data_IF_152668766485
#
_entry.id   IF_152668766485
#
_cell.length_a   1.000
_cell.length_b   1.000
_cell.length_c   1.000
_cell.angle_alpha   90.00
_cell.angle_beta   90.00
_cell.angle_gamma   90.00
#
_symmetry.space_group_name_H-M   'P 1'
#
loop_
_entity.id
_entity.type
_entity.pdbx_description
1 polymer ?
#
# COMPACT_ATOMS: atom_id res chain seq x y z
N UNK A 1 -13.72 -38.06 10.92
CA UNK A 1 -13.78 -36.60 11.04
C UNK A 1 -13.00 -36.03 9.75
N UNK A 2 -11.93 -36.58 9.34
CA UNK A 2 -10.74 -35.55 8.38
C UNK A 2 -11.10 -35.53 6.80
N UNK A 3 -12.07 -36.35 7.19
CA UNK A 3 -12.78 -36.20 5.30
C UNK A 3 -13.85 -34.79 4.96
N UNK A 4 -14.30 -34.92 5.92
CA UNK A 4 -15.33 -33.65 5.68
C UNK A 4 -14.89 -32.51 5.25
N UNK A 5 -13.74 -32.22 6.00
CA UNK A 5 -12.62 -30.84 5.77
C UNK A 5 -11.88 -30.27 5.06
N UNK A 6 -10.89 -31.25 4.47
CA UNK A 6 -10.64 -31.70 3.13
C UNK A 6 -11.22 -31.66 1.69
N UNK A 7 -12.50 -32.27 1.62
CA UNK A 7 -13.93 -31.29 0.92
C UNK A 7 -14.22 -30.36 1.17
N UNK A 8 -14.17 -29.47 2.00
CA UNK A 8 -14.78 -27.78 1.77
C UNK A 8 -13.32 -27.16 1.10
N UNK A 9 -12.17 -27.16 1.46
CA UNK A 9 -10.83 -26.32 0.85
C UNK A 9 -10.94 -26.92 -0.18
N UNK A 10 -10.79 -28.26 -0.86
CA UNK A 10 -10.98 -28.47 -2.43
C UNK A 10 -11.95 -27.32 -3.10
N UNK A 11 -13.05 -28.17 -2.37
CA UNK A 11 -14.27 -26.67 -3.13
C UNK A 11 -14.23 -25.30 -3.10
N UNK A 12 -13.21 -25.04 -2.30
CA UNK A 12 -13.06 -23.51 -1.60
C UNK A 12 -12.35 -22.47 -2.84
N UNK A 13 -11.67 -23.72 -3.90
CA UNK A 13 -10.69 -23.22 -4.58
C UNK A 13 -11.04 -23.65 -6.15
N UNK A 14 -12.14 -24.14 -6.26
CA UNK A 14 -12.80 -24.42 -7.62
C UNK A 14 -13.28 -23.30 -8.02
N UNK A 15 -12.95 -22.73 -9.28
CA UNK A 15 -13.58 -21.50 -9.71
C UNK A 15 -15.27 -21.86 -9.76
N UNK A 16 -15.53 -20.90 -9.19
CA UNK A 16 -16.94 -20.62 -8.45
C UNK A 16 -18.03 -20.17 -9.82
N UNK A 17 -18.62 -21.20 -10.29
CA UNK A 17 -19.78 -20.96 -11.41
C UNK A 17 -20.38 -19.72 -10.75
N UNK A 18 -20.73 -18.81 -11.86
CA UNK A 18 -21.29 -17.57 -11.55
C UNK A 18 -23.22 -17.37 -10.54
N UNK A 19 -23.54 -18.87 -10.58
CA UNK A 19 -24.66 -19.05 -10.16
C UNK A 19 -24.43 -19.07 -8.63
N UNK A 20 -23.12 -19.47 -7.68
CA UNK A 20 -23.56 -19.91 -6.26
C UNK A 20 -23.41 -18.70 -5.33
N UNK A 21 -23.12 -17.31 -5.64
CA UNK A 21 -23.00 -16.05 -5.11
C UNK A 21 -23.68 -15.82 -4.39
N UNK A 22 -25.18 -15.76 -4.72
CA UNK A 22 -26.28 -15.13 -3.26
C UNK A 22 -26.30 -16.01 -2.08
N UNK A 23 -26.01 -16.85 -1.57
CA UNK A 23 -26.09 -17.63 -0.64
C UNK A 23 -25.31 -17.55 0.64
N UNK A 24 -24.12 -16.72 0.26
CA UNK A 24 -22.87 -16.54 1.77
C UNK A 24 -22.58 -15.19 1.57
N UNK A 25 -22.91 -13.99 1.16
CA UNK A 25 -23.05 -12.78 0.96
C UNK A 25 -24.14 -11.89 1.72
N UNK A 26 -25.09 -12.24 2.16
CA UNK A 26 -26.24 -11.83 2.73
C UNK A 26 -26.37 -11.19 4.56
N UNK A 27 -24.76 -11.39 5.00
CA UNK A 27 -25.22 -10.78 6.27
C UNK A 27 -23.57 -10.34 7.01
N UNK A 28 -22.98 -9.48 5.85
CA UNK A 28 -22.21 -8.96 6.74
C UNK A 28 -21.76 -7.52 4.99
N UNK A 29 -23.18 -7.05 4.83
CA UNK A 29 -23.14 -5.92 3.93
C UNK A 29 -24.23 -4.79 4.13
N UNK A 30 -23.82 -3.93 5.57
CA UNK A 30 -24.51 -2.96 5.27
C UNK A 30 -23.06 -1.95 6.22
N UNK A 31 -22.63 -1.51 5.22
CA UNK A 31 -21.99 -0.09 4.77
C UNK A 31 -21.07 -0.09 3.16
N UNK A 32 -21.43 0.71 2.50
CA UNK A 32 -21.08 0.29 1.30
C UNK A 32 -21.84 -0.01 0.26
N UNK A 33 -23.00 0.52 -0.53
CA UNK A 33 -23.53 0.28 -1.52
C UNK A 33 -22.92 1.10 -2.28
N UNK A 34 -21.76 1.08 -3.22
CA UNK A 34 -20.69 1.31 -3.91
C UNK A 34 -21.46 1.22 -5.61
N UNK A 35 -22.21 2.07 -6.15
CA UNK A 35 -22.35 2.06 -7.56
C UNK A 35 -20.84 2.05 -8.31
N UNK A 36 -20.64 0.62 -8.98
CA UNK A 36 -19.63 1.07 -10.37
C UNK A 36 -19.33 1.90 -11.04
N UNK A 37 -19.06 3.22 -10.69
CA UNK A 37 -18.98 4.24 -11.40
C UNK A 37 -16.89 4.55 -11.92
N UNK A 38 -17.05 4.13 -13.30
CA UNK A 38 -15.99 3.84 -13.93
C UNK A 38 -14.90 5.03 -13.66
N UNK A 39 -14.21 4.91 -12.75
CA UNK A 39 -13.10 6.55 -12.18
C UNK A 39 -12.34 6.80 -12.98
N UNK A 40 -11.61 5.89 -14.37
CA UNK A 40 -10.48 6.51 -14.92
C UNK A 40 -10.46 7.58 -15.83
N UNK A 41 -11.86 8.14 -16.54
CA UNK A 41 -11.80 9.20 -17.30
C UNK A 41 -12.05 10.25 -16.31
N UNK A 42 -12.42 10.41 -15.43
CA UNK A 42 -12.79 12.02 -14.50
C UNK A 42 -11.67 12.83 -14.61
N UNK A 43 -12.26 13.92 -15.26
CA UNK A 43 -11.41 15.27 -15.52
C UNK A 43 -12.28 15.85 -14.54
N UNK A 44 -11.18 16.82 -13.88
CA UNK A 44 -11.78 17.86 -13.17
C UNK A 44 -12.24 19.11 -13.26
N UNK A 45 -12.69 19.71 -13.61
CA UNK A 45 -12.59 21.25 -13.57
C UNK A 45 -12.20 22.21 -12.43
N UNK A 46 -11.21 22.17 -11.94
CA UNK A 46 -10.71 22.43 -10.73
C UNK A 46 -10.85 23.72 -10.89
N UNK A 47 -11.39 24.57 -11.68
CA UNK A 47 -11.63 26.02 -11.47
C UNK A 47 -13.28 26.30 -10.32
N UNK A 48 -13.68 25.19 -10.27
CA UNK A 48 -14.73 25.12 -9.04
C UNK A 48 -14.21 24.92 -7.51
N UNK A 49 -12.76 24.74 -7.59
CA UNK A 49 -12.46 24.36 -6.22
C UNK A 49 -11.58 25.66 -5.68
N UNK A 50 -11.84 26.25 -5.88
CA UNK A 50 -10.94 27.86 -5.54
C UNK A 50 -10.20 27.51 -4.18
N UNK A 51 -10.64 27.00 -3.27
CA UNK A 51 -10.05 26.46 -2.15
C UNK A 51 -9.12 25.46 -2.10
N UNK A 52 -8.43 24.86 -3.30
CA UNK A 52 -7.32 24.32 -3.42
C UNK A 52 -6.40 24.92 -4.19
N UNK A 53 -5.50 25.49 -3.25
CA UNK A 53 -4.50 26.50 -3.66
C UNK A 53 -3.36 25.53 -4.80
N UNK A 54 -3.81 25.57 -6.17
CA UNK A 54 -3.00 25.08 -7.22
C UNK A 54 -1.49 25.77 -7.54
N UNK A 55 -1.87 26.84 -7.31
CA UNK A 55 0.06 27.62 -7.22
C UNK A 55 0.65 27.21 -5.94
N UNK A 56 0.04 25.93 -5.04
CA UNK A 56 1.15 25.22 -3.93
C UNK A 56 1.11 24.03 -4.64
N UNK A 57 0.80 23.65 -5.69
CA UNK A 57 0.84 22.45 -6.00
C UNK A 57 1.93 21.89 -6.82
N UNK A 58 3.32 21.95 -6.39
CA UNK A 58 4.96 21.54 -6.71
C UNK A 58 5.67 20.85 -5.42
N UNK A 59 6.68 20.42 -6.09
CA UNK A 59 7.92 19.26 -4.71
C UNK A 59 8.23 20.98 -4.32
N UNK A 60 8.32 20.96 -2.90
CA UNK A 60 9.47 21.60 -2.20
C UNK A 60 10.82 21.01 -2.29
N UNK A 61 11.86 21.93 -2.43
CA UNK A 61 13.51 21.34 -2.37
C UNK A 61 13.76 20.31 -3.24
N UNK A 62 13.04 20.37 -4.65
CA UNK A 62 13.52 19.20 -5.86
C UNK A 62 14.82 19.75 -6.66
N UNK A 63 14.60 21.05 -6.57
CA UNK A 63 15.83 22.01 -7.62
C UNK A 63 17.21 21.69 -6.98
N UNK A 64 17.69 21.29 -6.03
CA UNK A 64 18.55 20.57 -5.84
C UNK A 64 18.75 19.19 -4.97
N UNK A 65 17.87 18.37 -5.46
CA UNK A 65 17.84 17.16 -4.66
C UNK A 65 18.64 15.71 -5.50
N UNK A 66 20.11 16.00 -5.25
CA UNK A 66 20.42 14.92 -5.93
C UNK A 66 20.08 13.32 -6.36
N UNK A 67 19.36 12.76 -4.92
CA UNK A 67 18.72 11.88 -5.35
C UNK A 67 17.35 11.68 -6.10
N UNK A 68 17.00 12.85 -5.75
CA UNK A 68 15.27 12.70 -7.13
C UNK A 68 15.94 12.78 -8.64
N UNK A 69 16.92 13.80 -8.91
CA UNK A 69 17.22 13.95 -10.09
C UNK A 69 18.18 12.29 -10.66
N UNK A 70 18.83 12.00 -9.93
CA UNK A 70 19.03 10.73 -10.44
C UNK A 70 17.87 9.32 -10.46
N UNK A 71 16.81 9.57 -9.80
CA UNK A 71 15.47 8.81 -9.82
C UNK A 71 14.75 8.76 -11.13
N UNK A 72 14.66 10.54 -11.39
CA UNK A 72 14.15 10.83 -13.26
C UNK A 72 15.39 10.19 -14.17
N UNK A 73 16.67 10.36 -13.74
CA UNK A 73 17.22 10.09 -14.83
C UNK A 73 16.99 8.67 -14.89
N UNK A 74 16.72 7.43 -13.96
CA UNK A 74 16.38 6.12 -14.28
C UNK A 74 14.99 6.58 -14.95
N UNK A 75 13.68 7.00 -14.54
CA UNK A 75 13.27 7.11 -15.03
C UNK A 75 12.85 7.48 -17.04
N UNK A 76 13.50 8.30 -17.14
CA UNK A 76 14.07 8.98 -18.52
C UNK A 76 14.36 7.32 -19.31
N UNK A 77 15.36 6.56 -18.76
CA UNK A 77 15.75 5.90 -19.19
C UNK A 77 15.20 4.29 -19.25
N UNK A 78 13.83 4.13 -18.11
CA UNK A 78 13.27 2.94 -18.67
C UNK A 78 12.04 3.49 -19.76
N UNK A 79 11.42 4.78 -19.99
CA UNK A 79 10.59 5.73 -20.61
C UNK A 79 11.35 5.33 -22.17
N UNK A 80 12.51 5.40 -22.55
CA UNK A 80 13.47 4.92 -23.66
C UNK A 80 13.63 4.50 -24.26
N UNK A 81 14.37 3.62 -23.28
CA UNK A 81 15.41 2.13 -23.72
C UNK A 81 14.82 0.66 -22.90
N UNK A 82 13.88 0.65 -21.76
CA UNK A 82 13.82 -0.12 -21.19
C UNK A 82 14.25 -0.56 -20.91
N UNK A 83 15.46 0.06 -19.91
CA UNK A 83 16.63 -0.41 -19.52
C UNK A 83 17.16 -1.47 -18.33
N UNK A 84 15.81 -0.34 -17.30
CA UNK A 84 16.03 -1.61 -16.14
C UNK A 84 14.51 -1.41 -15.85
N UNK A 85 14.44 -1.98 -14.12
CA UNK A 85 13.19 -1.84 -13.68
C UNK A 85 13.13 -0.80 -12.45
N UNK A 86 12.50 -0.16 -12.25
CA UNK A 86 12.37 0.88 -11.13
C UNK A 86 11.44 0.51 -10.05
N UNK A 87 11.81 0.72 -8.72
CA UNK A 87 10.71 0.20 -7.46
C UNK A 87 10.42 1.44 -6.73
N UNK A 88 9.33 1.84 -6.33
CA UNK A 88 8.50 3.03 -5.93
C UNK A 88 8.11 2.21 -4.77
N UNK A 89 8.25 2.66 -3.40
CA UNK A 89 7.90 2.90 -2.36
C UNK A 89 6.73 3.72 -1.81
N UNK A 90 5.47 3.39 -1.48
CA UNK A 90 4.46 4.51 -0.51
C UNK A 90 4.05 3.68 0.65
N UNK A 91 4.76 4.56 1.46
CA UNK A 91 4.66 3.99 3.02
C UNK A 91 3.55 5.07 3.61
N UNK A 92 2.40 4.24 4.46
CA UNK A 92 1.76 5.23 5.02
C UNK A 92 0.29 4.68 5.80
N UNK A 93 -0.25 5.53 6.34
CA UNK A 93 -1.63 4.57 7.43
C UNK A 93 -3.13 4.14 6.41
N UNK A 94 -3.89 4.50 6.79
CA UNK A 94 -5.19 4.07 5.95
C UNK A 94 -5.59 5.10 5.20
N UNK A 95 -4.69 6.04 4.37
CA UNK A 95 -4.81 6.79 3.37
C UNK A 95 -4.17 6.14 2.27
N UNK A 96 -3.31 5.27 2.55
CA UNK A 96 -2.26 4.19 1.84
C UNK A 96 -2.70 2.87 1.37
N UNK A 97 -3.20 2.23 2.88
CA UNK A 97 -4.04 1.21 2.94
C UNK A 97 -5.00 0.83 1.71
N UNK A 98 -6.15 1.98 1.67
CA UNK A 98 -7.04 1.79 0.73
C UNK A 98 -6.42 2.00 -0.62
N UNK A 99 -6.11 2.48 -1.09
CA UNK A 99 -5.09 2.59 -2.33
C UNK A 99 -5.64 3.17 -3.27
N UNK A 100 -6.71 3.79 -3.10
CA UNK A 100 -7.31 5.34 -3.80
C UNK A 100 -6.48 5.84 -5.12
N UNK A 101 -5.56 6.93 -3.35
CA UNK A 101 -4.75 7.49 -3.74
C UNK A 101 -3.37 7.17 -4.66
N UNK A 102 -2.70 6.03 -4.01
CA UNK A 102 -1.51 5.48 -4.59
C UNK A 102 -1.97 4.62 -6.80
N UNK A 103 -3.33 4.04 -6.08
CA UNK A 103 -3.63 3.09 -7.94
C UNK A 103 -3.44 4.42 -8.81
N UNK A 104 -4.18 5.59 -8.07
CA UNK A 104 -4.51 6.85 -9.21
C UNK A 104 -2.70 7.22 -9.57
N UNK A 105 -2.10 7.45 -8.80
CA UNK A 105 -0.64 7.79 -9.22
C UNK A 105 -0.19 7.06 -10.45
N UNK A 106 0.07 5.59 -10.13
CA UNK A 106 0.40 3.88 -10.29
C UNK A 106 -0.76 4.62 -12.00
N UNK A 107 -1.64 4.46 -12.17
CA UNK A 107 -2.06 4.62 -13.57
C UNK A 107 -2.01 5.79 -14.53
N UNK A 108 -1.90 6.76 -13.60
CA UNK A 108 -1.09 8.12 -14.25
C UNK A 108 0.23 7.42 -14.82
N UNK A 109 1.36 7.41 -14.07
CA UNK A 109 2.30 6.62 -14.90
C UNK A 109 2.30 5.88 -15.68
N UNK A 110 1.80 4.74 -15.62
CA UNK A 110 1.21 3.74 -16.86
C UNK A 110 0.73 4.38 -17.95
N UNK A 111 -0.38 5.52 -17.80
CA UNK A 111 -0.94 6.14 -18.87
C UNK A 111 -0.20 7.09 -19.47
N UNK A 112 0.58 8.06 -18.89
CA UNK A 112 1.53 8.90 -19.67
C UNK A 112 2.71 8.64 -19.79
N UNK A 113 3.47 7.72 -19.34
CA UNK A 113 4.48 7.17 -20.01
C UNK A 113 4.09 5.85 -20.90
N UNK A 114 2.84 5.43 -21.23
CA UNK A 114 2.71 4.04 -22.11
C UNK A 114 3.92 2.75 -21.38
N UNK A 115 4.17 2.80 -19.90
CA UNK A 115 4.36 1.69 -19.20
C UNK A 115 3.92 0.75 -18.09
N UNK A 116 3.90 -0.59 -18.89
CA UNK A 116 3.43 -1.76 -17.70
C UNK A 116 3.64 -1.52 -16.16
N UNK A 117 2.53 -0.76 -15.37
CA UNK A 117 3.03 -0.81 -13.71
C UNK A 117 2.67 -1.53 -12.90
N UNK A 118 3.56 -1.95 -12.23
CA UNK A 118 3.14 -3.33 -11.66
C UNK A 118 2.41 -3.23 -9.83
N UNK A 119 1.95 -3.93 -9.56
CA UNK A 119 1.44 -3.45 -8.54
C UNK A 119 2.08 -3.38 -6.93
N UNK A 120 3.12 -3.89 -7.45
CA UNK A 120 4.05 -4.68 -5.98
C UNK A 120 3.44 -5.06 -4.95
N UNK A 121 4.19 -5.47 -3.77
CA UNK A 121 3.87 -5.86 -2.48
C UNK A 121 2.36 -5.78 -2.04
N UNK A 122 1.21 -7.06 -2.11
CA UNK A 122 0.36 -7.02 -1.45
C UNK A 122 0.10 -7.84 -0.19
N UNK A 123 -1.12 -7.24 0.81
CA UNK A 123 -1.51 -8.46 1.50
C UNK A 123 -3.15 -8.72 1.62
N UNK A 124 -3.42 -10.25 1.79
CA UNK A 124 -4.24 -10.55 2.19
C UNK A 124 -5.50 -9.73 3.49
N UNK A 125 -5.37 -8.69 3.69
CA UNK A 125 -5.95 -7.95 4.59
C UNK A 125 -7.30 -8.04 5.74
N UNK A 126 -8.37 -9.24 4.81
CA UNK A 126 -9.45 -9.97 5.24
C UNK A 126 -9.03 -10.59 6.66
N UNK A 127 -7.43 -11.14 6.18
CA UNK A 127 -6.81 -12.38 7.38
C UNK A 127 -6.90 -11.37 8.37
N UNK A 128 -6.52 -10.39 8.48
CA UNK A 128 -5.55 -9.61 9.17
C UNK A 128 -7.25 -8.91 9.99
N UNK A 129 -8.22 -9.06 9.53
CA UNK A 129 -9.42 -8.43 10.12
C UNK A 129 -9.50 -7.17 9.76
N UNK A 130 -9.25 -6.60 8.34
CA UNK A 130 -9.07 -5.22 7.87
C UNK A 130 -9.66 -5.02 7.01
N UNK A 131 -10.10 -3.92 5.95
CA UNK A 131 -10.36 -3.68 4.92
C UNK A 131 -9.41 -3.89 3.86
N UNK A 132 -9.65 -4.93 2.63
CA UNK A 132 -9.02 -5.06 1.29
C UNK A 132 -8.41 -3.56 0.77
N UNK A 133 -7.53 -3.12 -0.15
CA UNK A 133 -7.88 -2.48 -0.62
C UNK A 133 -8.69 -2.22 -1.72
N UNK A 134 -9.15 -1.15 -2.62
CA UNK A 134 -10.19 -0.84 -3.54
C UNK A 134 -9.78 -1.49 -4.68
N UNK A 135 -8.50 -2.00 -4.73
CA UNK A 135 -8.39 -2.61 -6.40
C UNK A 135 -8.62 -4.45 -5.97
N UNK A 136 -8.83 -4.95 -5.12
CA UNK A 136 -9.04 -6.13 -4.85
C UNK A 136 -9.69 -6.50 -3.65
N UNK A 137 -9.98 -7.92 -3.71
CA UNK A 137 -10.32 -8.51 -2.84
C UNK A 137 -10.26 -9.97 -2.01
N UNK A 138 -10.33 -10.32 -0.78
CA UNK A 138 -9.41 -11.31 -0.19
C UNK A 138 -10.47 -12.38 0.40
N UNK A 139 -10.78 -13.72 0.41
CA UNK A 139 -11.75 -14.03 1.14
C UNK A 139 -10.51 -15.84 1.99
N UNK A 140 -10.63 -16.00 2.78
CA UNK A 140 -9.42 -17.32 3.37
C UNK A 140 -10.79 -18.18 4.27
N UNK A 141 -9.94 -19.37 4.42
CA UNK A 141 -10.50 -20.53 5.24
C UNK A 141 -9.23 -20.83 6.62
N UNK A 142 -9.22 -21.37 7.46
CA UNK A 142 -8.48 -21.53 8.43
C UNK A 142 -8.43 -20.32 9.37
N UNK A 143 -8.15 -20.67 10.43
CA UNK A 143 -7.89 -19.94 11.96
C UNK A 143 -6.48 -19.53 11.78
N UNK A 144 -6.16 -18.20 11.61
CA UNK A 144 -5.49 -17.56 11.45
C UNK A 144 -5.29 -15.96 12.93
N UNK A 145 -3.82 -15.96 13.47
CA UNK A 145 -3.42 -14.98 14.33
C UNK A 145 -3.05 -14.02 13.64
N UNK A 146 -3.44 -12.78 13.71
CA UNK A 146 -3.42 -11.43 12.92
C UNK A 146 -1.99 -10.61 14.33
N UNK A 147 -1.31 -9.80 13.19
CA UNK A 147 -0.58 -8.92 13.91
C UNK A 147 -0.32 -7.40 12.88
N UNK A 148 -0.20 -6.30 13.01
CA UNK A 148 -0.23 -5.40 12.46
C UNK A 148 0.92 -4.08 13.71
N UNK A 149 1.49 -3.66 12.94
CA UNK A 149 2.71 -2.40 13.47
C UNK A 149 2.14 -1.55 14.60
N UNK A 150 0.58 -1.55 14.77
CA UNK A 150 0.11 -0.90 15.25
C UNK A 150 0.31 -1.11 16.85
N UNK A 151 0.03 -2.62 16.78
CA UNK A 151 -0.08 -3.30 18.05
C UNK A 151 1.27 -3.33 18.64
N UNK A 152 1.47 -2.62 19.55
CA UNK A 152 2.90 -1.85 20.33
C UNK A 152 3.46 -3.37 21.48
N UNK A 153 1.95 -4.27 21.77
CA UNK A 153 2.04 -5.41 23.21
C UNK A 153 2.46 -6.64 22.15
N UNK A 154 2.75 -6.90 21.01
CA UNK A 154 3.14 -8.06 20.70
C UNK A 154 4.42 -7.77 19.91
N UNK A 155 5.08 -8.97 19.90
CA UNK A 155 6.55 -9.21 19.43
C UNK A 155 5.93 -9.82 18.25
N UNK A 156 5.86 -9.03 17.14
CA UNK A 156 5.69 -9.28 15.89
C UNK A 156 6.66 -8.67 15.06
N UNK A 157 7.78 -9.72 14.52
CA UNK A 157 8.66 -8.88 13.36
C UNK A 157 7.92 -8.62 11.91
N UNK A 158 7.60 -7.50 11.62
CA UNK A 158 7.11 -7.73 10.48
C UNK A 158 7.84 -5.95 9.88
N UNK A 159 7.57 -6.13 8.75
CA UNK A 159 8.28 -5.62 6.99
C UNK A 159 7.36 -4.53 6.58
N UNK A 160 7.79 -4.63 4.88
CA UNK A 160 6.89 -3.72 3.84
C UNK A 160 5.41 -3.12 4.30
N UNK A 161 4.95 -4.34 4.77
CA UNK A 161 3.62 -4.47 4.61
C UNK A 161 2.67 -3.58 5.73
N UNK A 162 3.70 -3.90 6.92
CA UNK A 162 3.31 -3.77 8.13
C UNK A 162 1.98 -4.83 8.93
N UNK A 163 2.01 -5.61 8.24
CA UNK A 163 0.87 -7.31 8.78
C UNK A 163 1.59 -8.14 8.55
N UNK A 164 1.42 -9.25 9.34
CA UNK A 164 1.35 -10.64 9.42
C UNK A 164 -0.02 -11.53 9.71
N UNK A 165 0.27 -12.64 9.51
CA UNK A 165 -0.97 -13.64 9.27
C UNK A 165 -0.11 -15.16 9.89
N UNK A 166 -0.25 -15.38 11.20
CA UNK A 166 -0.16 -16.88 11.25
C UNK A 166 -1.18 -17.56 11.33
N UNK A 167 -1.10 -19.28 10.94
CA UNK A 167 -1.70 -20.45 11.36
C UNK A 167 -1.00 -21.54 11.85
N UNK A 168 -1.90 -22.35 12.46
CA UNK A 168 -1.29 -23.55 13.10
C UNK A 168 -2.59 -24.48 12.38
N UNK A 169 -3.47 -24.36 11.63
CA UNK A 169 -4.30 -24.89 11.07
C UNK A 169 -3.46 -26.16 10.01
N UNK A 170 -3.71 -27.53 10.38
CA UNK A 170 -3.38 -28.64 9.52
C UNK A 170 -3.42 -27.89 7.57
N UNK A 171 -4.38 -27.26 7.60
CA UNK A 171 -5.01 -26.80 6.07
C UNK A 171 -5.56 -25.24 6.13
N UNK A 172 -5.03 -24.22 5.43
CA UNK A 172 -6.00 -22.98 5.32
C UNK A 172 -5.44 -22.67 4.00
N UNK A 173 -6.13 -21.71 3.61
CA UNK A 173 -6.12 -20.80 2.43
C UNK A 173 -6.70 -19.52 2.53
N UNK A 174 -6.24 -18.80 1.36
CA UNK A 174 -6.82 -17.44 1.13
C UNK A 174 -7.01 -17.82 -0.66
N UNK A 175 -8.22 -16.77 -0.86
CA UNK A 175 -8.70 -16.47 -2.40
C UNK A 175 -8.49 -15.02 -2.75
N UNK A 176 -7.47 -14.87 -3.59
CA UNK A 176 -7.54 -13.14 -4.00
C UNK A 176 -7.99 -13.10 -5.56
N UNK A 177 -8.87 -12.18 -5.66
CA UNK A 177 -9.87 -11.44 -6.68
C UNK A 177 -9.21 -9.77 -7.01
N UNK A 178 -8.82 -9.89 -8.49
CA UNK A 178 -8.96 -8.48 -8.42
C UNK A 178 -10.43 -7.63 -8.95
N UNK A 179 -10.69 -6.43 -8.29
CA UNK A 179 -12.50 -6.00 -8.94
C UNK A 179 -12.11 -5.55 -10.13
N UNK A 180 -12.82 -5.43 -11.22
CA UNK A 180 -12.68 -5.37 -12.31
C UNK A 180 -12.23 -4.44 -13.25
N UNK A 181 -12.00 -2.95 -12.36
CA UNK A 181 -11.22 -2.09 -13.11
C UNK A 181 -9.91 -1.33 -12.65
N UNK A 182 -9.25 -2.42 -12.05
CA UNK A 182 -8.02 -2.25 -11.01
C UNK A 182 -6.70 -2.78 -12.20
N UNK A 183 -6.78 -4.20 -12.10
CA UNK A 183 -5.70 -5.21 -13.32
C UNK A 183 -6.22 -6.02 -13.64
N UNK A 184 -5.66 -6.61 -14.49
CA UNK A 184 -6.10 -7.96 -15.44
C UNK A 184 -4.09 -8.82 -14.98
N UNK A 185 -4.42 -9.89 -14.72
CA UNK A 185 -3.37 -10.89 -14.88
C UNK A 185 -3.11 -11.04 -16.54
N UNK A 186 -1.64 -11.22 -16.68
CA UNK A 186 -0.97 -11.81 -18.07
C UNK A 186 -1.98 -13.14 -18.03
N UNK A 187 -1.96 -13.50 -19.26
CA UNK A 187 -2.08 -14.63 -19.56
C UNK A 187 -1.27 -15.65 -18.41
N UNK A 188 0.46 -15.25 -18.50
CA UNK A 188 1.30 -15.80 -17.67
C UNK A 188 1.72 -14.88 -17.07
N UNK A 189 2.05 -15.12 -15.57
CA UNK A 189 2.87 -14.49 -14.59
C UNK A 189 3.02 -15.09 -13.39
N UNK A 190 4.04 -14.50 -12.48
CA UNK A 190 4.59 -15.17 -11.60
C UNK A 190 3.43 -14.52 -9.98
N UNK A 191 3.79 -15.08 -9.17
CA UNK A 191 3.52 -15.09 -7.75
C UNK A 191 4.73 -15.12 -6.93
N UNK A 192 4.58 -14.45 -5.86
CA UNK A 192 5.78 -14.10 -4.98
C UNK A 192 5.24 -14.74 -3.70
N UNK A 193 5.33 -15.60 -2.72
CA UNK A 193 4.89 -15.32 -1.49
C UNK A 193 5.72 -14.98 -0.73
N UNK A 194 6.05 -14.03 0.44
CA UNK A 194 6.55 -14.18 1.31
C UNK A 194 6.01 -14.09 2.51
N UNK A 195 7.67 -15.20 3.32
CA UNK A 195 6.54 -15.72 4.31
C UNK A 195 7.74 -15.98 5.33
N UNK A 196 7.87 -16.34 6.74
CA UNK A 196 8.80 -16.63 7.96
C UNK A 196 9.50 -17.83 7.35
N UNK A 197 10.98 -18.40 7.26
CA UNK A 197 10.80 -19.51 7.36
C UNK A 197 10.66 -20.69 8.20
N UNK A 198 10.37 -21.79 7.14
CA UNK A 198 9.06 -22.98 7.75
C UNK A 198 9.49 -23.89 6.86
N UNK A 199 9.47 -25.12 6.99
CA UNK A 199 9.82 -26.91 6.79
C UNK A 199 8.56 -27.49 6.83
N UNK A 200 7.67 -26.72 7.79
CA UNK A 200 6.96 -27.95 8.18
C UNK A 200 5.33 -27.33 7.45
N UNK A 201 5.37 -26.60 6.61
CA UNK A 201 4.22 -26.20 5.55
C UNK A 201 4.79 -25.99 4.03
N UNK A 202 3.85 -26.46 3.16
CA UNK A 202 3.83 -26.21 1.97
C UNK A 202 2.83 -25.00 1.58
N UNK A 203 3.40 -24.52 0.72
CA UNK A 203 2.23 -23.45 -0.13
C UNK A 203 2.30 -23.83 -1.35
N UNK A 204 0.91 -24.18 -2.21
CA UNK A 204 0.70 -24.39 -3.66
C UNK A 204 -0.28 -22.84 -3.99
N UNK A 205 0.27 -22.75 -4.78
CA UNK A 205 -0.56 -21.69 -5.58
C UNK A 205 -1.02 -22.39 -7.28
N UNK A 206 -2.70 -22.50 -6.93
CA UNK A 206 -3.45 -22.97 -7.90
C UNK A 206 -3.12 -24.56 -8.19
N UNK A 207 -2.93 -25.33 -6.98
CA UNK A 207 -2.70 -26.37 -7.00
C UNK A 207 -1.15 -26.87 -7.43
N UNK A 208 -0.26 -25.56 -7.91
CA UNK A 208 0.62 -25.78 -8.05
C UNK A 208 1.78 -25.91 -7.30
N UNK A 209 3.17 -26.71 -6.94
CA UNK A 209 4.10 -26.27 -5.55
C UNK A 209 5.01 -24.69 -6.71
N UNK A 210 5.90 -24.02 -5.82
CA UNK A 210 6.80 -23.15 -5.70
C UNK A 210 7.66 -23.77 -6.87
N UNK A 211 8.27 -23.20 -8.09
CA UNK A 211 9.66 -23.31 -8.57
C UNK A 211 10.75 -23.01 -8.15
N UNK A 212 10.92 -22.20 -7.11
CA UNK A 212 11.84 -21.34 -6.46
C UNK A 212 11.65 -21.20 -5.07
N UNK A 213 12.79 -21.01 -3.88
CA UNK A 213 12.49 -20.45 -2.93
C UNK A 213 13.74 -19.74 -2.61
N UNK A 214 14.01 -18.36 -2.38
CA UNK A 214 14.78 -18.35 -1.95
C UNK A 214 14.70 -17.42 -0.20
N UNK A 215 16.01 -18.40 0.34
CA UNK A 215 16.05 -17.79 2.32
C UNK A 215 16.80 -16.10 2.01
N UNK A 216 16.48 -15.51 2.63
CA UNK A 216 16.80 -14.53 3.19
C UNK A 216 17.26 -14.21 4.76
N UNK A 217 17.82 -12.91 4.97
CA UNK A 217 17.88 -12.45 6.21
C UNK A 217 16.45 -12.32 7.10
N UNK A 218 16.81 -12.19 8.17
CA UNK A 218 15.73 -12.33 9.69
C UNK A 218 14.65 -13.35 9.09
N UNK A 219 15.05 -14.88 8.33
CA UNK A 219 14.30 -15.51 8.36
C UNK A 219 13.26 -15.05 7.57
N UNK A 220 13.40 -14.34 6.70
CA UNK A 220 12.52 -14.30 5.28
C UNK A 220 12.71 -15.34 4.46
N UNK A 221 11.52 -16.07 3.60
CA UNK A 221 11.13 -16.62 2.67
C UNK A 221 10.70 -15.91 1.50
N UNK A 222 11.12 -15.69 0.62
CA UNK A 222 10.19 -15.43 -1.17
C UNK A 222 10.22 -16.71 -1.98
N UNK A 223 8.88 -17.57 -2.26
CA UNK A 223 8.55 -18.50 -2.97
C UNK A 223 7.94 -18.28 -3.95
N UNK A 224 8.64 -18.47 -5.45
CA UNK A 224 8.16 -18.37 -6.55
C UNK A 224 7.50 -19.07 -7.32
N UNK A 225 6.64 -18.84 -7.63
CA UNK A 225 5.03 -19.76 -8.83
C UNK A 225 4.92 -19.63 -9.73
N UNK A 226 4.91 -20.24 -10.89
CA UNK A 226 4.42 -19.89 -12.35
C UNK A 226 3.37 -20.02 -12.61
N UNK A 227 2.35 -19.22 -12.52
CA UNK A 227 0.70 -19.22 -13.02
C UNK A 227 0.68 -19.17 -14.54
N UNK A 228 0.08 -20.13 -15.56
CA UNK A 228 -0.27 -20.15 -16.73
C UNK A 228 -1.55 -20.28 -17.06
N UNK A 229 -2.07 -19.52 -17.61
CA UNK A 229 -3.68 -19.83 -18.23
C UNK A 229 -4.25 -17.95 -18.78
N UNK A 230 -5.41 -18.30 -19.77
CA UNK A 230 -5.26 -17.22 -20.15
C UNK A 230 -6.99 -16.69 -18.90
N UNK A 231 -7.27 -15.55 -19.16
CA UNK A 231 -8.23 -15.01 -18.44
C UNK A 231 -8.67 -15.55 -17.13
N UNK A 232 -7.27 -15.75 -15.98
CA UNK A 232 -7.60 -15.14 -14.33
C UNK A 232 -7.93 -14.28 -14.37
N UNK A 233 -9.04 -13.97 -13.10
CA UNK A 233 -9.24 -12.88 -12.46
C UNK A 233 -8.86 -12.97 -10.73
N UNK A 234 -8.38 -14.03 -10.45
CA UNK A 234 -8.45 -14.83 -9.46
C UNK A 234 -7.21 -15.84 -9.29
N UNK A 235 -6.56 -15.89 -7.76
CA UNK A 235 -6.11 -16.82 -7.76
C UNK A 235 -5.94 -17.62 -6.21
N UNK A 236 -6.27 -19.16 -6.07
CA UNK A 236 -6.14 -19.67 -4.95
C UNK A 236 -4.52 -19.74 -4.17
N UNK A 237 -4.29 -19.50 -3.15
CA UNK A 237 -3.09 -20.00 -2.44
C UNK A 237 -3.79 -21.11 -1.20
N UNK A 238 -3.06 -22.04 -0.91
CA UNK A 238 -3.42 -23.46 0.23
C UNK A 238 -2.13 -23.29 0.75
N UNK A 239 -2.28 -23.19 1.94
CA UNK A 239 -1.29 -23.81 3.11
C UNK A 239 -1.58 -24.75 3.22
N UNK A 240 -0.66 -26.16 3.70
CA UNK A 240 -0.73 -27.54 3.97
C UNK A 240 0.46 -27.71 4.91
N UNK A 241 -0.16 -28.55 6.24
CA UNK A 241 1.36 -28.87 6.66
C UNK A 241 1.89 -30.58 6.82
N UNK A 242 3.01 -30.24 7.08
CA UNK A 242 3.43 -31.27 6.17
C UNK A 242 4.00 -32.60 7.07
N UNK A 243 4.05 -31.80 8.50
CA UNK A 243 4.54 -32.53 10.01
C UNK A 243 3.32 -32.62 10.84
N UNK A 244 3.45 -33.72 11.81
CA UNK A 244 2.49 -33.71 13.06
C UNK A 244 2.59 -33.19 13.82
N UNK A 245 3.78 -32.14 13.68
CA UNK A 245 4.54 -31.45 15.02
C UNK A 245 3.69 -29.70 15.11
N UNK A 246 3.62 -29.42 15.70
CA UNK A 246 3.10 -28.10 16.36
C UNK A 246 3.87 -27.12 15.57
N UNK A 247 3.41 -26.92 15.10
CA UNK A 247 4.07 -25.67 14.18
C UNK A 247 3.17 -24.68 13.82
N UNK A 248 3.71 -23.40 13.22
CA UNK A 248 3.07 -22.45 12.86
C UNK A 248 3.40 -21.97 11.66
N UNK A 249 2.75 -21.42 10.48
CA UNK A 249 3.05 -20.91 9.00
C UNK A 249 2.99 -18.90 9.17
N UNK A 250 3.70 -18.30 9.14
CA UNK A 250 3.71 -17.09 9.20
C UNK A 250 3.60 -16.03 7.96
N UNK A 251 2.63 -15.38 7.11
CA UNK A 251 2.72 -14.88 6.11
C UNK A 251 2.79 -13.06 6.09
N UNK A 252 4.19 -12.72 5.55
CA UNK A 252 3.82 -11.36 5.35
C UNK A 252 3.51 -10.29 4.38
N UNK A 253 3.10 -11.06 3.47
CA UNK A 253 2.78 -10.83 1.85
C UNK A 253 2.79 -11.52 0.44
N UNK A 254 2.53 -10.68 -0.48
CA UNK A 254 2.38 -11.47 -2.11
C UNK A 254 3.13 -10.23 -2.66
N UNK A 255 3.17 -11.07 -3.81
CA UNK A 255 3.02 -10.13 -5.10
C UNK A 255 2.38 -11.03 -6.88
N UNK A 256 1.85 -10.42 -7.01
CA UNK A 256 1.77 -10.85 -8.75
C UNK A 256 2.55 -9.83 -9.55
N UNK A 257 2.88 -11.00 -10.49
CA UNK A 257 4.04 -9.84 -11.28
C UNK A 257 3.98 -10.48 -12.65
N UNK A 258 3.38 -9.56 -13.60
CA UNK A 258 3.50 -9.80 -14.94
C UNK A 258 4.66 -9.48 -15.68
N UNK A 259 4.33 -10.02 -16.89
CA UNK A 259 5.66 -10.05 -17.63
C UNK A 259 6.04 -8.96 -18.28
N UNK A 260 6.93 -8.15 -18.42
CA UNK A 260 7.03 -6.48 -18.67
C UNK A 260 6.97 -5.15 -18.37
N UNK A 261 6.35 -5.68 -16.97
CA UNK A 261 6.67 -4.73 -16.01
C UNK A 261 8.03 -3.98 -15.76
N UNK A 262 7.81 -2.46 -15.84
CA UNK A 262 9.34 -1.66 -15.53
C UNK A 262 9.22 -0.63 -14.44
N UNK A 263 7.79 -0.92 -13.79
CA UNK A 263 7.91 -0.11 -12.89
C UNK A 263 7.24 -0.92 -11.53
N UNK A 264 7.55 -0.87 -10.47
CA UNK A 264 6.53 -1.66 -9.44
C UNK A 264 6.74 -0.43 -8.39
N UNK A 265 5.14 -0.31 -8.31
CA UNK A 265 4.22 0.54 -7.08
C UNK A 265 3.70 -0.04 -6.13
N UNK A 266 4.73 -0.09 -5.03
CA UNK A 266 4.63 -0.69 -3.85
C UNK A 266 3.94 0.75 -2.77
N UNK A 267 2.26 0.25 -2.92
CA UNK A 267 1.48 0.77 -1.42
C UNK A 267 1.23 -0.19 -0.67
N UNK A 268 2.35 0.34 0.53
CA UNK A 268 1.95 -0.29 1.57
C UNK A 268 1.13 0.81 2.71
N UNK A 269 0.38 0.63 3.28
CA UNK A 269 -0.23 1.15 4.59
C UNK A 269 -0.90 -0.01 5.80
N UNK A 270 -0.72 0.85 6.72
CA UNK A 270 -1.47 0.28 7.71
C UNK A 270 -2.70 1.31 8.26
N UNK A 271 -3.59 0.35 8.83
CA UNK A 271 -4.90 1.51 9.32
C UNK A 271 -4.56 2.03 10.28
N UNK A 272 -4.26 3.01 10.77
CA UNK A 272 -4.28 3.82 12.23
C UNK A 272 -2.82 3.81 12.43
N UNK A 273 -2.06 3.49 11.35
CA UNK A 273 -0.67 3.51 12.15
C UNK A 273 -0.25 5.26 11.82
N UNK A 274 0.53 5.39 12.79
CA UNK A 274 1.66 6.84 13.20
C UNK A 274 3.06 6.04 12.75
N UNK A 275 3.98 7.18 13.21
CA UNK A 275 5.35 7.50 12.80
C UNK A 275 5.86 6.10 13.77
N UNK A 276 5.55 5.91 15.45
CA UNK A 276 5.95 5.41 16.16
C UNK A 276 5.83 3.64 15.62
N UNK A 277 4.65 3.29 14.86
CA UNK A 277 4.18 1.98 14.39
C UNK A 277 5.31 1.91 13.18
N UNK A 278 5.22 2.60 12.14
CA UNK A 278 6.56 2.02 11.84
C UNK A 278 8.26 2.01 11.65
N UNK A 279 8.10 2.88 12.88
CA UNK A 279 9.27 2.89 13.63
C UNK A 279 9.67 0.98 13.84
N UNK A 280 8.68 0.44 14.95
CA UNK A 280 8.62 -0.99 15.17
C UNK A 280 8.64 -1.76 14.04
N UNK A 281 8.33 -1.56 13.00
CA UNK A 281 8.40 -2.85 11.97
C UNK A 281 10.21 -2.82 11.63
N UNK A 282 10.74 -4.05 12.60
CA UNK A 282 11.75 -4.16 12.71
C UNK A 282 12.38 -5.24 11.04
N UNK A 283 11.54 -5.53 10.43
CA UNK A 283 12.18 -5.88 8.95
C UNK A 283 11.77 -5.10 8.00
N UNK A 284 11.56 -3.88 8.04
CA UNK A 284 11.48 -3.01 7.32
C UNK A 284 12.67 -2.53 6.02
N UNK A 285 13.61 -2.11 7.13
CA UNK A 285 14.94 -1.86 6.15
C UNK A 285 15.06 -2.71 5.34
N UNK A 286 15.28 -3.99 5.94
CA UNK A 286 16.08 -5.62 5.09
C UNK A 286 14.84 -5.87 3.73
N UNK A 287 13.73 -5.48 4.19
CA UNK A 287 12.96 -5.41 3.26
C UNK A 287 12.79 -4.82 1.71
N UNK A 288 13.31 -3.00 2.24
CA UNK A 288 13.37 -2.28 1.41
C UNK A 288 14.81 -2.83 0.81
N UNK A 289 15.19 -3.12 1.11
CA UNK A 289 16.69 -3.34 0.69
C UNK A 289 16.32 -4.47 -0.49
N UNK A 290 16.09 -5.49 -0.56
CA UNK A 290 15.16 -6.82 -1.16
C UNK A 290 14.49 -5.90 -2.82
N UNK A 291 13.35 -5.26 -2.39
CA UNK A 291 12.44 -4.42 -3.42
C UNK A 291 13.63 -3.53 -4.15
N UNK A 292 14.85 -3.23 -3.60
CA UNK A 292 15.78 -2.52 -4.22
C UNK A 292 14.82 -0.76 -4.55
N UNK A 293 14.23 0.03 -3.57
CA UNK A 293 13.47 0.96 -3.57
C UNK A 293 14.20 2.06 -4.19
N UNK A 294 14.14 2.88 -5.43
CA UNK A 294 14.08 3.61 -6.06
C UNK A 294 13.66 5.37 -5.42
N UNK A 295 12.95 4.72 -5.47
CA UNK A 295 11.89 6.60 -4.32
C UNK A 295 11.31 5.60 -2.97
N UNK A 296 11.39 6.07 -2.24
CA UNK A 296 10.59 6.04 -1.12
C UNK A 296 9.39 7.33 -0.64
N UNK A 297 8.20 7.35 -0.61
CA UNK A 297 7.36 8.11 -0.25
C UNK A 297 6.80 7.65 0.85
N UNK A 298 6.70 9.13 1.79
CA UNK A 298 6.42 8.59 3.13
C UNK A 298 5.12 9.63 3.49
N UNK A 299 3.94 9.23 3.46
CA UNK A 299 2.18 9.41 3.73
C UNK A 299 1.88 9.28 5.15
N UNK A 300 2.65 10.15 6.31
CA UNK A 300 2.40 9.73 7.74
C UNK A 300 2.54 11.05 7.93
N UNK A 301 1.12 11.31 9.67
CA UNK A 301 1.27 11.87 10.86
C UNK A 301 -0.29 12.14 10.83
N UNK A 302 -0.91 11.97 9.82
CA UNK A 302 -2.48 11.76 9.84
C UNK A 302 -2.99 11.60 11.45
N UNK A 303 -2.30 10.28 12.12
CA UNK A 303 -2.63 9.67 13.24
C UNK A 303 -2.18 10.14 14.61
N UNK A 304 -0.85 10.69 13.98
CA UNK A 304 -0.10 11.59 15.11
C UNK A 304 -0.96 12.17 15.66
N UNK A 305 -1.40 13.33 14.49
CA UNK A 305 -2.31 14.53 14.75
C UNK A 305 -3.19 14.50 14.96
N UNK A 306 -4.42 13.43 15.28
CA UNK A 306 -5.69 12.96 15.53
C UNK A 306 -5.71 12.74 16.88
N UNK A 307 -4.85 12.67 17.52
CA UNK A 307 -5.03 12.56 18.96
C UNK A 307 -4.98 13.33 19.86
N UNK A 308 -5.40 13.64 20.65
CA UNK A 308 -6.17 14.62 22.05
C UNK A 308 -4.97 15.42 21.99
N UNK A 309 -4.13 14.89 22.80
CA UNK A 309 -2.58 15.27 23.24
C UNK A 309 -1.85 15.32 22.14
N UNK A 310 -1.55 16.14 21.28
CA UNK A 310 -0.45 15.98 20.42
C UNK A 310 0.88 16.44 21.05
N UNK A 311 2.01 15.11 20.97
CA UNK A 311 3.33 15.48 21.77
C UNK A 311 4.35 16.14 20.54
N UNK A 312 4.49 17.17 19.83
CA UNK A 312 5.17 17.85 19.03
C UNK A 312 6.89 17.08 18.98
N UNK A 313 7.64 16.95 20.58
CA UNK A 313 8.80 16.43 20.86
C UNK A 313 8.84 14.82 19.89
N UNK A 314 8.12 14.30 20.37
CA UNK A 314 7.70 12.97 20.42
C UNK A 314 7.75 12.60 18.86
N UNK A 315 6.86 13.49 17.99
CA UNK A 315 6.53 13.14 16.95
C UNK A 315 7.65 13.83 15.73
N UNK A 316 8.50 14.52 16.02
CA UNK A 316 9.59 14.71 16.03
C UNK A 316 10.81 13.93 15.45
N UNK A 317 11.21 13.57 17.10
CA UNK A 317 11.69 12.34 17.44
C UNK A 317 12.02 11.23 16.74
N UNK A 318 10.52 10.50 16.72
CA UNK A 318 9.74 9.67 16.27
C UNK A 318 10.16 9.60 14.51
N UNK A 319 9.86 10.91 13.98
CA UNK A 319 10.01 11.01 12.56
C UNK A 319 11.58 11.39 12.13
N UNK A 320 12.40 11.55 13.07
CA UNK A 320 13.42 12.13 12.45
C UNK A 320 14.14 10.24 12.44
N UNK A 321 14.11 9.68 13.90
CA UNK A 321 14.43 8.34 13.68
C UNK A 321 13.98 7.82 12.57
N UNK A 322 13.01 7.87 11.88
CA UNK A 322 12.27 6.81 10.99
C UNK A 322 13.34 7.30 9.42
N UNK A 323 13.36 8.68 9.28
CA UNK A 323 14.03 8.98 8.08
C UNK A 323 15.52 8.57 8.33
N UNK A 324 16.31 8.93 9.57
CA UNK A 324 17.92 8.46 9.65
C UNK A 324 17.41 6.91 9.51
N UNK A 325 17.14 5.96 10.25
CA UNK A 325 17.18 4.35 9.77
C UNK A 325 17.03 4.20 8.50
N UNK A 326 16.36 5.09 7.48
CA UNK A 326 16.31 4.62 5.76
C UNK A 326 17.63 5.03 5.31
N UNK A 327 17.71 6.55 5.51
CA UNK A 327 18.93 7.27 5.11
C UNK A 327 20.47 6.30 5.44
N UNK A 328 20.83 6.04 6.73
CA UNK A 328 21.29 5.19 6.69
C UNK A 328 22.16 4.00 5.82
N UNK A 329 20.72 3.55 5.69
CA UNK A 329 20.57 1.92 5.27
C UNK A 329 20.88 2.29 3.63
N UNK A 330 20.04 3.46 3.02
CA UNK A 330 20.12 3.80 1.62
C UNK A 330 20.71 5.31 1.50
N UNK A 331 21.67 5.46 1.52
CA UNK A 331 22.07 7.04 0.91
C UNK A 331 21.32 7.96 0.32
N UNK A 332 21.46 7.39 -1.02
CA UNK A 332 21.38 7.56 -2.40
C UNK A 332 19.59 7.19 -2.59
N UNK A 333 19.08 6.89 -1.99
CA UNK A 333 17.68 6.72 -2.23
C UNK A 333 17.14 7.74 -2.16
N UNK A 334 15.67 8.33 -3.42
CA UNK A 334 15.33 9.44 -3.07
C UNK A 334 14.05 9.52 -2.15
N UNK A 335 14.04 10.57 -1.36
CA UNK A 335 12.42 10.25 -0.69
C UNK A 335 11.95 11.39 -0.36
N UNK A 336 10.63 10.94 -0.89
CA UNK A 336 9.60 12.02 -0.89
C UNK A 336 9.06 12.05 0.45
N UNK A 337 8.31 13.61 0.97
CA UNK A 337 7.73 12.99 2.38
C UNK A 337 6.21 14.09 1.48
N UNK A 338 5.27 13.22 2.37
CA UNK A 338 4.17 14.28 1.79
C UNK A 338 3.48 14.51 3.32
N UNK A 339 2.73 15.97 3.43
CA UNK A 339 2.21 16.18 4.74
C UNK A 339 0.72 15.85 4.84
N UNK A 340 0.23 15.32 6.13
CA UNK A 340 -0.93 15.04 6.23
C UNK A 340 -2.07 16.04 6.02
N UNK A 341 -3.26 15.79 5.30
CA UNK A 341 -4.31 16.85 4.58
C UNK A 341 -4.36 17.48 5.84
N UNK A 342 -5.62 18.12 5.93
CA UNK A 342 -6.31 19.08 7.34
C UNK A 342 -7.29 18.06 7.42
N UNK A 343 -7.72 18.10 9.00
CA UNK A 343 -8.64 16.91 8.93
C UNK A 343 -9.01 17.90 10.20
N UNK A 344 -10.40 17.22 10.92
CA UNK A 344 -11.25 17.35 12.01
C UNK A 344 -10.77 16.22 13.47
N UNK A 345 -10.29 16.51 14.38
CA UNK A 345 -9.79 15.50 15.27
C UNK A 345 -11.61 15.19 15.82
N UNK A 346 -12.05 13.71 16.02
CA UNK A 346 -13.21 13.33 16.42
C UNK A 346 -14.38 13.80 15.63
N UNK A 347 -14.64 14.45 14.00
CA UNK A 347 -15.38 14.54 13.87
C UNK A 347 -15.89 16.43 14.28
N UNK A 348 -15.58 16.48 15.09
CA UNK A 348 -15.88 17.97 16.37
C UNK A 348 -15.28 19.14 15.76
N UNK A 349 -13.95 19.09 15.84
CA UNK A 349 -13.36 20.28 16.15
C UNK A 349 -11.95 20.48 15.06
N UNK A 350 -11.72 21.56 14.41
CA UNK A 350 -10.72 22.04 13.39
C UNK A 350 -9.08 21.34 14.15
N UNK A 351 -8.51 20.55 13.12
CA UNK A 351 -7.42 19.77 13.46
C UNK A 351 -5.99 20.98 13.87
N UNK A 352 -5.86 21.65 14.33
CA UNK A 352 -4.44 22.73 14.72
C UNK A 352 -3.09 21.71 14.60
N UNK A 353 -3.43 20.45 14.98
CA UNK A 353 -1.91 19.65 15.02
C UNK A 353 -1.73 19.04 13.51
N UNK A 354 -2.58 19.39 12.51
CA UNK A 354 -2.27 19.06 11.01
C UNK A 354 -1.01 20.16 10.26
N UNK A 355 -1.02 21.36 10.78
CA UNK A 355 -0.18 22.72 10.90
C UNK A 355 1.34 22.03 11.31
N UNK A 356 1.40 21.82 12.41
CA UNK A 356 2.44 21.22 13.26
C UNK A 356 3.06 20.74 13.17
N UNK A 357 2.06 19.34 12.38
CA UNK A 357 2.78 18.12 11.63
C UNK A 357 3.52 18.58 10.37
N UNK A 358 2.96 19.58 9.76
CA UNK A 358 3.49 19.88 8.35
C UNK A 358 4.70 20.78 8.58
N UNK A 359 4.62 21.49 9.72
CA UNK A 359 5.78 22.55 10.08
C UNK A 359 7.41 21.10 10.21
N UNK A 360 7.24 20.64 11.04
CA UNK A 360 7.71 19.39 11.55
C UNK A 360 8.14 18.75 10.04
N UNK A 361 7.53 18.28 9.35
CA UNK A 361 7.88 17.17 8.11
C UNK A 361 8.72 17.66 7.22
N UNK A 362 8.71 19.24 6.94
CA UNK A 362 8.76 20.06 6.42
C UNK A 362 10.32 20.68 7.21
N UNK A 363 10.89 20.98 8.17
CA UNK A 363 11.61 20.70 8.77
C UNK A 363 12.99 19.63 8.65
N UNK A 364 12.26 18.57 8.87
CA UNK A 364 12.76 17.30 8.67
C UNK A 364 12.99 16.82 7.11
N UNK A 365 12.14 16.95 6.54
CA UNK A 365 13.13 17.03 4.78
C UNK A 365 14.01 18.11 4.72
N UNK A 366 14.30 19.60 5.04
CA UNK A 366 15.67 20.05 4.79
C UNK A 366 16.76 19.58 5.81
N UNK A 367 16.49 18.57 6.86
CA UNK A 367 17.14 18.18 7.66
C UNK A 367 17.89 17.14 6.89
N UNK A 368 17.36 15.94 5.87
CA UNK A 368 17.58 14.75 5.60
C UNK A 368 17.57 15.12 3.90
N UNK A 369 17.75 15.76 3.33
CA UNK A 369 17.80 16.07 2.08
C UNK A 369 16.74 15.24 1.46
N UNK A 370 15.71 15.36 1.88
CA UNK A 370 14.43 15.10 1.18
C UNK A 370 13.49 16.07 0.54
N UNK A 371 12.73 15.63 0.06
CA UNK A 371 11.62 16.31 -1.05
C UNK A 371 10.21 16.60 -0.45
N UNK A 372 9.68 17.47 -0.57
CA UNK A 372 8.50 17.60 0.39
C UNK A 372 6.98 17.98 -0.72
N UNK A 373 6.34 17.25 -1.04
CA UNK A 373 4.81 17.44 -1.40
C UNK A 373 3.61 17.73 -0.19
N UNK A 374 3.46 19.15 -0.52
CA UNK A 374 2.64 19.98 0.86
C UNK A 374 1.18 19.70 0.65
N UNK A 375 0.53 18.67 0.59
CA UNK A 375 -1.19 18.56 0.58
C UNK A 375 -1.55 19.02 1.89
N UNK A 376 -0.91 19.84 2.68
CA UNK A 376 -1.95 20.32 3.73
C UNK A 376 -2.40 21.90 2.79
N UNK A 377 -1.08 22.41 3.02
CA UNK A 377 -1.07 23.50 1.58
C UNK A 377 -1.76 23.38 0.73
N UNK A 378 -1.47 22.51 -0.33
CA UNK A 378 -2.48 22.31 -1.43
C UNK A 378 -3.95 22.37 -1.31
N UNK A 379 -4.75 21.37 -0.09
CA UNK A 379 -6.06 21.41 -0.23
C UNK A 379 -6.30 22.73 0.66
N UNK A 380 -5.52 24.08 0.70
CA UNK A 380 -6.12 25.17 1.64
C UNK A 380 -6.45 25.77 2.89
N UNK A 381 -5.08 24.60 3.38
CA UNK A 381 -5.13 25.06 4.74
C UNK A 381 -5.73 24.48 5.92
N UNK A 382 -5.08 25.06 6.88
CA UNK A 382 -6.37 24.95 8.45
C UNK A 382 -7.81 25.20 7.92
N UNK A 383 -8.64 24.06 8.09
CA UNK A 383 -10.64 23.87 8.13
C UNK A 383 -10.44 23.47 6.88
N UNK A 384 -9.28 23.65 5.48
CA UNK A 384 -9.82 23.64 3.85
C UNK A 384 -10.97 21.60 4.00
N UNK A 385 -10.96 21.19 4.85
CA UNK A 385 -11.41 19.76 5.19
C UNK A 385 -13.08 19.84 5.08
N UNK A 386 -13.35 21.05 5.32
CA UNK A 386 -15.06 21.28 5.75
C UNK A 386 -15.27 21.52 3.94
N UNK A 387 -14.40 22.43 3.15
CA UNK A 387 -14.73 22.71 1.70
C UNK A 387 -14.55 21.67 1.12
N UNK A 388 -13.79 20.68 1.11
CA UNK A 388 -13.82 19.24 0.14
C UNK A 388 -14.69 18.86 0.63
N UNK A 389 -15.61 18.41 2.01
CA UNK A 389 -16.30 17.91 2.19
C UNK A 389 -17.94 18.07 2.03
N UNK A 390 -18.21 19.29 1.52
CA UNK A 390 -19.10 20.18 1.18
C UNK A 390 -19.25 20.13 -0.30
N UNK A 391 -18.11 19.46 -1.21
CA UNK A 391 -18.14 19.18 -2.30
C UNK A 391 -17.81 17.99 -3.12
N UNK A 392 -18.05 17.16 -1.57
CA UNK A 392 -17.96 15.52 -1.66
C UNK A 392 -16.88 15.32 -2.13
N UNK A 393 -16.04 15.84 -1.52
CA UNK A 393 -14.29 15.05 -2.17
C UNK A 393 -13.92 14.79 -0.54
N UNK A 394 -14.94 14.58 0.35
CA UNK A 394 -14.12 14.17 1.93
C UNK A 394 -15.46 13.20 2.28
N UNK A 395 -15.03 11.75 3.28
CA UNK A 395 -16.01 11.36 3.79
C UNK A 395 -16.53 12.24 5.11
N UNK A 396 -17.71 11.67 5.73
CA UNK A 396 -18.34 12.76 6.63
C UNK A 396 -17.44 12.21 7.91
N UNK A 397 -16.37 11.83 8.22
CA UNK A 397 -15.56 11.87 9.18
C UNK A 397 -14.96 12.76 9.38
N UNK A 398 -14.68 14.13 8.47
CA UNK A 398 -13.82 14.91 7.98
C UNK A 398 -12.23 14.49 8.69
N UNK A 399 -12.06 13.45 7.78
CA UNK A 399 -10.51 12.73 8.19
C UNK A 399 -10.39 12.26 6.65
N UNK A 400 -11.40 10.84 6.49
CA UNK A 400 -10.77 10.33 4.96
C UNK A 400 -11.35 11.06 3.86
N UNK A 401 -10.62 11.02 2.82
CA UNK A 401 -11.33 11.35 1.79
C UNK A 401 -12.33 10.64 1.22
N UNK A 402 -13.34 11.03 0.18
CA UNK A 402 -13.95 10.31 -0.75
C UNK A 402 -13.40 9.43 -1.68
N UNK A 403 -13.65 8.29 -2.24
CA UNK A 403 -12.89 7.97 -3.50
C UNK A 403 -12.88 9.29 -4.68
N UNK A 404 -13.87 10.15 -4.41
CA UNK A 404 -13.72 11.27 -5.77
C UNK A 404 -11.98 11.82 -5.27
N UNK A 405 -12.41 12.04 -3.87
CA UNK A 405 -11.10 12.92 -3.16
C UNK A 405 -9.71 12.25 -3.64
N UNK A 406 -9.80 10.99 -3.09
CA UNK A 406 -8.39 9.89 -3.19
C UNK A 406 -7.90 9.89 -4.60
N UNK A 407 -8.80 10.31 -5.54
CA UNK A 407 -8.16 10.53 -6.77
C UNK A 407 -8.00 11.75 -7.50
N UNK A 408 -8.49 12.69 -6.88
CA UNK A 408 -8.08 14.50 -6.89
C UNK A 408 -6.82 14.49 -6.14
N UNK A 409 -6.59 13.79 -4.84
CA UNK A 409 -5.35 13.74 -4.22
C UNK A 409 -4.41 13.53 -5.31
N UNK A 410 -4.72 11.87 -5.88
CA UNK A 410 -3.53 11.14 -6.63
C UNK A 410 -3.38 12.11 -8.09
N UNK A 411 -4.10 12.84 -8.72
CA UNK A 411 -4.26 13.76 -9.74
C UNK A 411 -3.55 14.97 -9.66
N UNK A 412 -3.26 15.65 -8.02
CA UNK A 412 -2.71 16.85 -8.06
C UNK A 412 -1.15 16.35 -7.85
N UNK A 413 -0.97 15.04 -7.12
CA UNK A 413 0.55 14.40 -6.91
C UNK A 413 1.36 14.61 -8.24
N UNK A 414 0.50 13.70 -8.96
CA UNK A 414 1.04 13.73 -10.39
C UNK A 414 1.40 14.62 -11.34
N UNK A 415 0.67 15.63 -11.02
CA UNK A 415 0.61 16.96 -11.87
C UNK A 415 2.39 17.69 -11.22
N UNK A 416 2.03 17.12 -10.06
CA UNK A 416 3.12 18.15 -9.39
C UNK A 416 4.49 17.30 -9.71
N UNK A 417 4.59 16.01 -9.89
CA UNK A 417 5.72 15.25 -10.22
C UNK A 417 6.05 15.42 -11.37
N UNK A 418 4.82 15.29 -12.68
CA UNK A 418 5.35 15.75 -13.70
C UNK A 418 6.08 17.09 -13.92
N UNK A 419 5.56 18.09 -13.30
CA UNK A 419 5.85 19.23 -13.50
C UNK A 419 7.66 19.42 -13.28
N UNK A 420 8.06 18.80 -12.17
CA UNK A 420 9.48 18.34 -11.72
C UNK A 420 10.51 17.75 -12.99
N UNK A 421 9.27 16.77 -13.25
CA UNK A 421 10.11 15.58 -14.04
C UNK A 421 10.40 16.53 -15.78
N UNK A 422 9.85 16.76 -16.00
CA UNK A 422 9.62 17.96 -17.45
C UNK A 422 10.99 18.83 -16.65
N UNK A 423 11.16 19.39 -15.91
CA UNK A 423 12.07 20.17 -15.52
C UNK A 423 13.43 19.92 -15.51
N UNK A 424 13.27 18.55 -15.49
CA UNK A 424 15.05 17.54 -15.42
C UNK A 424 15.47 17.37 -16.80
#
# INVERSE_FOLDING_TARGET
MNHLFTNTINTFCLPMNKSKLYIFLFLLQLSFVGCSQNYDTLTYDLSKFDFIRLSQNRFLFAENNTSLTSFFKNLNQIINNKSQKISILHIGDSHIQGNLFTNRIRKNISRVFKLEVGRGIMFPYSIAGTNDCYDYSTVFTGNWQKCRNIESDKDCKLGLTGYSVTTQDNLAAFYFKYRNDSLAFSEDFKLRLWYKKNENYTATVEGKPSIHVNELANDLCIAEYKVTGINKDSICVKFSRTTNQANTFTLYGFEIINDNEMIDYHSVGVNGADVTAWNNSSQLISQIEIIQANLIIISLGANDGYKKMFDEKLFFDSYNQFIEKIRTSFPNVAILLTTPGDSYQYKKQVNPNNEKIRNITIALAKKHDCVVWDFYEIMGGLNSIKKWNENGLSSSDLLHLSPTGYLLQGDLFFQAFMSEFEKY
#
